data_IF_765543562429
#
_entry.id   IF_765543562429
#
_cell.length_a   1.000
_cell.length_b   1.000
_cell.length_c   1.000
_cell.angle_alpha   90.00
_cell.angle_beta   90.00
_cell.angle_gamma   90.00
#
_symmetry.space_group_name_H-M   'P 1'
#
loop_
_entity.id
_entity.type
_entity.pdbx_description
1 polymer ?
#
# COMPACT_ATOMS: atom_id res chain seq x y z
N UNK A 1 -13.35 13.02 9.28
CA UNK A 1 -12.29 14.18 9.13
C UNK A 1 -11.96 14.38 7.30
N UNK A 2 -11.88 13.49 6.86
CA UNK A 2 -11.73 12.90 5.50
C UNK A 2 -12.52 13.32 4.39
N UNK A 3 -13.84 13.23 4.52
CA UNK A 3 -14.82 13.56 3.77
C UNK A 3 -15.49 14.89 3.19
N UNK A 4 -15.25 15.78 3.84
CA UNK A 4 -15.45 17.07 4.18
C UNK A 4 -13.93 17.84 3.27
N UNK A 5 -13.37 17.02 3.25
CA UNK A 5 -11.57 17.39 2.48
C UNK A 5 -11.82 16.72 0.80
N UNK A 6 -12.70 15.88 0.43
CA UNK A 6 -13.36 15.99 -0.68
C UNK A 6 -12.49 14.33 -1.10
N UNK A 7 -12.45 13.53 -0.30
CA UNK A 7 -11.85 11.90 -0.03
C UNK A 7 -12.64 11.10 0.65
N UNK A 8 -14.11 10.88 -0.64
CA UNK A 8 -15.16 9.61 -0.46
C UNK A 8 -14.89 8.37 -0.16
N UNK A 9 -13.88 7.96 -0.75
CA UNK A 9 -13.41 6.53 -1.05
C UNK A 9 -11.79 6.25 -0.43
N UNK A 10 -11.61 5.03 0.76
CA UNK A 10 -10.15 4.89 0.95
C UNK A 10 -9.99 3.46 0.76
N UNK A 11 -8.55 2.88 0.17
CA UNK A 11 -8.37 1.84 0.62
C UNK A 11 -6.87 1.27 1.18
N UNK A 12 -7.80 0.93 2.71
CA UNK A 12 -6.89 0.78 3.79
C UNK A 12 -5.81 -0.94 3.83
N UNK A 13 -4.99 -1.04 4.48
CA UNK A 13 -3.93 -1.79 4.93
C UNK A 13 -4.09 -1.56 6.35
N UNK A 14 -4.85 -2.86 7.02
CA UNK A 14 -5.11 -2.68 8.68
C UNK A 14 -3.69 -3.61 9.53
N UNK A 15 -2.87 -3.59 8.71
CA UNK A 15 -1.95 -4.39 9.42
C UNK A 15 -1.37 -4.03 10.65
N UNK A 16 -1.69 -2.91 11.32
CA UNK A 16 -1.15 -2.86 12.58
C UNK A 16 -2.33 -3.67 13.01
N UNK A 17 -3.29 -3.20 12.92
CA UNK A 17 -4.25 -4.08 13.87
C UNK A 17 -4.48 -5.81 13.80
N UNK A 18 -3.80 -6.18 12.77
CA UNK A 18 -3.84 -7.32 12.15
C UNK A 18 -2.29 -8.00 13.03
N UNK A 19 -1.76 -7.46 12.83
CA UNK A 19 -0.44 -7.92 13.80
C UNK A 19 -0.52 -7.76 15.49
N UNK A 20 -1.59 -7.54 15.78
CA UNK A 20 -2.11 -7.70 17.36
C UNK A 20 -3.25 -8.87 17.18
N UNK A 21 -4.23 -8.36 16.04
CA UNK A 21 -5.38 -9.13 16.76
C UNK A 21 -5.85 -10.27 16.00
N UNK A 22 -4.96 -10.59 14.63
CA UNK A 22 -5.03 -11.20 13.47
C UNK A 22 -6.47 -10.87 12.15
N UNK A 23 -6.68 -11.98 12.47
CA UNK A 23 -8.48 -11.61 10.75
C UNK A 23 -9.21 -10.85 11.92
N UNK A 24 -9.34 -11.17 13.21
CA UNK A 24 -10.28 -10.36 14.31
C UNK A 24 -10.00 -8.81 13.61
N UNK A 25 -8.53 -8.69 13.69
CA UNK A 25 -8.37 -6.67 13.79
C UNK A 25 -9.22 -6.31 12.48
N UNK A 26 -9.14 -7.21 11.34
CA UNK A 26 -9.36 -6.64 10.00
C UNK A 26 -11.17 -6.67 10.26
N UNK A 27 -11.76 -8.11 10.34
CA UNK A 27 -13.50 -7.61 10.79
C UNK A 27 -13.99 -6.75 11.69
N UNK A 28 -13.06 -6.24 12.13
CA UNK A 28 -13.41 -5.03 13.26
C UNK A 28 -13.59 -3.93 12.41
N UNK A 29 -12.32 -3.91 11.59
CA UNK A 29 -12.09 -2.35 10.79
C UNK A 29 -13.34 -2.70 9.48
N UNK A 30 -13.36 -3.44 9.37
CA UNK A 30 -14.40 -3.65 8.37
C UNK A 30 -15.80 -3.73 8.81
N UNK A 31 -15.98 -3.98 9.85
CA UNK A 31 -17.93 -3.82 10.53
C UNK A 31 -18.03 -2.54 11.01
N UNK A 32 -16.52 -1.96 11.50
CA UNK A 32 -16.65 -0.64 11.71
C UNK A 32 -16.94 0.89 10.67
N UNK A 33 -16.21 0.25 9.42
CA UNK A 33 -16.50 1.44 8.71
C UNK A 33 -17.98 1.38 7.35
N UNK A 34 -18.46 0.22 7.92
CA UNK A 34 -20.03 0.20 7.61
C UNK A 34 -21.19 1.23 8.40
N UNK A 35 -20.24 2.22 9.85
CA UNK A 35 -21.02 3.27 9.98
C UNK A 35 -20.67 4.45 10.01
N UNK A 36 -19.53 4.84 8.77
CA UNK A 36 -19.31 5.60 8.57
C UNK A 36 -19.38 6.47 7.79
N UNK A 37 -19.56 7.99 6.73
CA UNK A 37 -19.97 7.98 5.63
C UNK A 37 -18.73 8.39 4.67
N UNK A 38 -17.88 6.71 4.35
CA UNK A 38 -16.90 7.03 3.97
C UNK A 38 -16.51 5.39 3.23
N UNK A 39 -16.56 5.24 1.58
CA UNK A 39 -16.67 3.63 1.77
C UNK A 39 -14.74 3.90 1.38
N UNK A 40 -15.11 2.42 2.70
CA UNK A 40 -13.69 2.18 3.10
C UNK A 40 -13.14 0.51 2.06
N UNK A 41 -12.55 0.56 1.44
CA UNK A 41 -11.76 -1.16 0.98
C UNK A 41 -10.74 -1.41 1.42
N UNK A 42 -10.88 -2.25 1.99
CA UNK A 42 -9.79 -3.49 2.69
C UNK A 42 -9.08 -3.85 1.97
N UNK A 43 -7.76 -4.10 2.33
CA UNK A 43 -6.65 -4.94 1.58
C UNK A 43 -6.52 -6.45 2.92
N UNK A 44 -6.02 -7.47 2.52
CA UNK A 44 -5.70 -8.37 3.45
C UNK A 44 -4.47 -8.10 3.59
N UNK A 45 -3.92 -7.82 5.06
CA UNK A 45 -2.54 -7.42 4.94
C UNK A 45 -1.48 -8.62 4.57
N UNK A 46 -0.76 -8.65 4.01
CA UNK A 46 0.48 -9.64 3.10
C UNK A 46 1.47 -10.25 4.45
N UNK A 47 1.90 -8.87 5.00
CA UNK A 47 2.90 -9.39 6.47
C UNK A 47 2.67 -9.27 7.75
N UNK A 48 2.19 -10.20 8.44
CA UNK A 48 1.86 -10.25 9.70
C UNK A 48 2.36 -11.56 10.08
N UNK A 49 3.71 -10.98 11.22
CA UNK A 49 4.67 -9.73 11.00
C UNK A 49 5.00 -9.31 9.71
N UNK A 50 5.73 -8.07 10.13
CA UNK A 50 6.41 -7.50 8.77
C UNK A 50 7.35 -8.54 8.83
N UNK A 51 8.13 -8.76 9.74
CA UNK A 51 9.09 -9.62 9.71
C UNK A 51 9.47 -10.42 10.79
N UNK A 52 9.86 -11.72 10.53
CA UNK A 52 10.36 -12.86 11.67
C UNK A 52 11.10 -12.58 12.58
N UNK A 53 11.56 -11.54 12.75
CA UNK A 53 12.21 -10.74 14.10
C UNK A 53 11.73 -10.60 15.24
N UNK A 54 10.57 -10.05 14.73
CA UNK A 54 9.34 -9.43 15.69
C UNK A 54 8.38 -10.09 16.51
N UNK A 55 7.94 -9.91 18.02
CA UNK A 55 7.17 -10.25 18.56
C UNK A 55 5.58 -9.85 18.36
N UNK A 56 4.95 -10.29 17.26
CA UNK A 56 3.49 -10.20 16.78
C UNK A 56 2.45 -11.34 18.28
N UNK A 57 0.96 -10.48 17.79
CA UNK A 57 -0.30 -11.09 18.76
C UNK A 57 -0.90 -12.24 17.67
N UNK A 58 -0.25 -11.97 16.33
CA UNK A 58 -0.98 -12.92 15.21
C UNK A 58 -0.14 -13.01 14.25
N UNK A 59 -0.01 -14.36 13.54
CA UNK A 59 0.66 -14.59 12.32
C UNK A 59 -0.28 -15.12 11.20
N UNK A 60 0.04 -14.30 9.97
CA UNK A 60 -1.02 -14.77 8.64
C UNK A 60 -0.07 -15.11 7.65
N UNK A 61 -0.01 -17.01 7.72
CA UNK A 61 0.59 -17.71 6.65
C UNK A 61 -0.01 -17.45 5.51
N UNK A 62 0.80 -18.00 4.04
CA UNK A 62 -0.24 -18.59 2.75
C UNK A 62 -1.59 -19.44 3.22
N UNK A 63 -1.86 -20.04 3.62
CA UNK A 63 -3.23 -20.79 4.40
C UNK A 63 -4.31 -19.68 4.52
N UNK A 64 -3.81 -18.81 5.66
CA UNK A 64 -4.85 -17.60 5.85
C UNK A 64 -4.97 -16.89 4.97
N UNK A 65 -4.27 -16.36 4.36
CA UNK A 65 -4.63 -15.65 3.00
C UNK A 65 -5.69 -16.28 1.97
N UNK A 66 -5.24 -17.75 2.19
CA UNK A 66 -6.01 -18.28 0.97
C UNK A 66 -7.33 -18.64 1.48
N UNK A 67 -7.73 -18.38 2.50
CA UNK A 67 -9.05 -19.08 3.39
C UNK A 67 -10.07 -17.70 3.95
N UNK A 68 -8.64 -16.46 3.49
CA UNK A 68 -9.33 -15.02 3.64
C UNK A 68 -9.99 -14.09 2.81
N UNK A 69 -8.73 -13.88 1.32
CA UNK A 69 -8.75 -13.07 0.23
C UNK A 69 -10.09 -13.34 -0.37
N UNK A 70 -10.75 -14.38 -0.56
CA UNK A 70 -11.77 -14.05 -1.25
C UNK A 70 -13.11 -13.62 -0.17
N UNK A 71 -12.90 -12.93 0.89
CA UNK A 71 -14.45 -12.21 1.62
C UNK A 71 -14.62 -10.89 0.85
N UNK A 72 -15.77 -10.99 0.75
CA UNK A 72 -16.38 -9.68 -0.11
C UNK A 72 -15.97 -8.40 0.04
N UNK A 73 -15.66 -8.03 1.88
CA UNK A 73 -15.02 -6.83 2.11
C UNK A 73 -13.34 -6.84 1.82
N UNK A 74 -13.09 -7.88 1.37
CA UNK A 74 -11.38 -7.45 0.89
C UNK A 74 -11.26 -7.45 -0.52
N UNK A 75 -10.77 -5.84 -0.55
CA UNK A 75 -10.37 -5.35 -1.91
C UNK A 75 -9.05 -6.04 -2.87
N UNK A 76 -8.14 -6.38 -2.15
CA UNK A 76 -6.71 -7.19 -2.61
C UNK A 76 -6.05 -7.59 -1.24
N UNK A 77 -4.58 -7.63 -1.97
CA UNK A 77 -3.72 -8.22 -0.36
C UNK A 77 -3.25 -6.80 -0.18
N UNK A 78 -2.40 -6.77 0.58
CA UNK A 78 -2.15 -4.78 0.95
C UNK A 78 -0.29 -4.96 1.16
N UNK A 79 0.66 -4.24 1.11
CA UNK A 79 1.60 -3.83 0.70
C UNK A 79 2.55 -5.01 1.20
N UNK A 80 3.17 -5.51 0.14
CA UNK A 80 3.88 -7.09 -0.02
C UNK A 80 5.47 -6.58 0.49
N UNK A 81 5.75 -6.18 1.33
CA UNK A 81 6.94 -5.56 1.90
C UNK A 81 7.90 -6.87 2.24
N UNK A 82 7.78 -8.23 2.42
CA UNK A 82 8.53 -9.56 2.01
C UNK A 82 8.94 -9.56 0.59
N UNK A 83 9.56 -8.48 -0.44
CA UNK A 83 10.16 -8.33 -1.48
C UNK A 83 11.59 -9.19 -1.74
N UNK A 84 11.71 -9.58 -0.84
CA UNK A 84 12.94 -10.78 -0.16
C UNK A 84 12.37 -12.11 -0.80
N UNK A 85 11.26 -12.69 -0.40
CA UNK A 85 10.73 -13.74 0.16
C UNK A 85 10.13 -14.11 -1.23
N UNK A 86 9.48 -12.83 -1.94
CA UNK A 86 9.48 -12.95 -3.38
C UNK A 86 10.25 -13.44 -4.33
N UNK A 87 11.87 -12.30 -4.54
CA UNK A 87 12.59 -12.63 -4.78
C UNK A 87 13.30 -13.91 -5.35
N UNK A 88 13.24 -14.80 -3.74
CA UNK A 88 13.77 -15.84 -4.15
C UNK A 88 12.97 -16.99 -3.48
N UNK A 89 11.50 -16.70 -3.88
CA UNK A 89 10.93 -17.40 -3.90
C UNK A 89 10.06 -18.46 -3.15
N UNK A 90 9.87 -17.83 -1.51
CA UNK A 90 9.98 -18.51 -0.64
C UNK A 90 8.46 -18.91 -0.55
N UNK A 91 7.64 -20.54 0.19
CA UNK A 91 7.08 -21.19 -0.12
C UNK A 91 5.69 -20.72 0.49
N UNK A 92 5.72 -19.80 1.70
CA UNK A 92 4.68 -19.36 1.66
C UNK A 92 4.46 -17.89 1.60
N UNK A 93 5.44 -16.92 0.80
CA UNK A 93 5.18 -16.33 0.16
C UNK A 93 4.39 -16.29 -1.04
N UNK A 94 5.01 -17.62 -2.23
CA UNK A 94 4.31 -18.04 -3.16
C UNK A 94 2.88 -18.21 -3.62
N UNK A 95 2.94 -18.62 -1.98
CA UNK A 95 1.14 -19.12 -1.78
C UNK A 95 0.22 -18.14 -1.27
N UNK A 96 0.53 -17.29 -1.12
CA UNK A 96 0.00 -15.89 -0.55
C UNK A 96 -0.41 -14.80 -1.84
N UNK A 97 0.36 -14.85 -2.62
CA UNK A 97 0.48 -14.66 -4.07
C UNK A 97 -0.34 -15.09 -5.12
N UNK A 98 0.26 -16.46 -5.33
CA UNK A 98 -1.01 -16.96 -5.90
C UNK A 98 -2.74 -17.26 -5.24
N UNK A 99 -3.23 -16.55 -4.05
CA UNK A 99 -4.07 -17.19 -3.10
C UNK A 99 -4.98 -15.63 -4.05
N UNK A 100 -4.04 -14.53 -4.15
CA UNK A 100 -4.39 -13.07 -4.41
C UNK A 100 -4.31 -13.46 -5.81
N UNK A 101 -4.07 -14.10 -6.75
CA UNK A 101 -4.31 -14.70 -8.46
C UNK A 101 -5.60 -14.78 -8.64
N UNK A 102 -5.46 -15.99 -7.95
CA UNK A 102 -6.91 -17.41 -8.31
C UNK A 102 -7.86 -16.48 -7.63
N UNK A 103 -8.16 -15.53 -6.61
CA UNK A 103 -9.19 -15.00 -6.33
C UNK A 103 -9.54 -13.16 -7.49
N UNK A 104 -8.44 -13.07 -7.98
CA UNK A 104 -8.66 -12.25 -8.55
C UNK A 104 -8.26 -10.55 -8.30
N UNK A 105 -7.67 -10.92 -7.01
CA UNK A 105 -7.91 -9.80 -6.34
C UNK A 105 -6.40 -8.54 -6.92
N UNK A 106 -6.22 -7.16 -6.75
CA UNK A 106 -5.05 -6.69 -7.08
C UNK A 106 -3.80 -7.05 -5.25
N UNK A 107 -2.66 -6.71 -6.31
CA UNK A 107 -1.58 -6.90 -4.78
C UNK A 107 -1.00 -5.74 -4.45
N UNK A 108 -0.66 -5.07 -3.28
CA UNK A 108 -0.16 -3.55 -3.34
C UNK A 108 1.35 -3.91 -2.91
N UNK A 109 2.40 -2.74 -3.15
CA UNK A 109 3.91 -3.42 -3.38
C UNK A 109 4.21 -2.17 -2.53
N UNK A 110 5.47 -2.89 -1.98
CA UNK A 110 7.08 -2.25 -0.69
C UNK A 110 7.86 -2.44 -1.24
N UNK A 111 8.17 -2.13 -2.08
CA UNK A 111 9.76 -2.77 -2.50
C UNK A 111 11.39 -1.55 -2.45
N UNK A 112 11.39 -0.82 -1.06
CA UNK A 112 12.27 0.01 -1.10
C UNK A 112 14.15 -0.32 -1.64
N UNK A 113 14.29 0.39 -2.62
CA UNK A 113 15.87 0.12 -3.21
C UNK A 113 15.74 -1.12 -3.79
N UNK A 114 14.75 -1.57 -4.78
CA UNK A 114 14.92 -3.03 -5.41
C UNK A 114 15.07 -2.46 -6.55
N UNK A 115 16.06 -3.13 -7.23
CA UNK A 115 16.13 -2.96 -8.52
C UNK A 115 16.52 -3.86 -9.81
N UNK A 116 16.65 -3.21 -10.96
CA UNK A 116 17.28 -4.71 -12.13
C UNK A 116 16.36 -5.98 -12.31
N UNK A 117 17.33 -6.75 -11.67
CA UNK A 117 16.75 -8.41 -11.83
C UNK A 117 16.00 -8.96 -10.78
N UNK A 118 16.48 -8.25 -9.20
CA UNK A 118 15.17 -8.32 -8.46
C UNK A 118 14.12 -7.43 -8.35
N UNK A 119 14.00 -6.64 -8.94
CA UNK A 119 12.77 -5.53 -9.33
C UNK A 119 11.79 -6.74 -10.46
N UNK A 120 12.77 -7.09 -11.61
CA UNK A 120 11.85 -8.05 -12.20
C UNK A 120 11.15 -9.08 -11.84
N UNK A 121 11.55 -9.75 -10.73
CA UNK A 121 11.09 -11.00 -9.99
C UNK A 121 10.25 -10.82 -8.82
N UNK A 122 10.49 -9.54 -8.49
CA UNK A 122 8.96 -8.97 -7.81
C UNK A 122 7.83 -8.43 -8.46
N UNK A 123 7.82 -7.79 -9.62
CA UNK A 123 7.03 -7.61 -10.67
C UNK A 123 6.66 -8.70 -11.43
N UNK A 124 6.63 -10.04 -11.46
CA UNK A 124 6.43 -11.70 -12.08
C UNK A 124 5.35 -12.36 -10.65
N UNK A 125 5.70 -11.59 -9.30
CA UNK A 125 4.92 -11.64 -8.30
C UNK A 125 2.94 -11.44 -8.79
N UNK A 126 3.01 -10.08 -9.64
CA UNK A 126 1.67 -9.41 -9.96
C UNK A 126 1.70 -8.26 -8.96
N UNK A 127 2.90 -7.97 -8.51
CA UNK A 127 2.92 -6.71 -7.51
C UNK A 127 3.26 -5.75 -8.17
N UNK A 128 2.37 -4.50 -8.85
CA UNK A 128 2.80 -3.49 -9.28
C UNK A 128 2.56 -2.07 -9.28
N UNK A 129 2.67 -1.66 -7.56
CA UNK A 129 3.01 -0.37 -6.81
C UNK A 129 4.15 -0.53 -6.51
N UNK A 130 4.29 1.05 -6.09
CA UNK A 130 4.80 0.60 -4.78
C UNK A 130 5.15 2.27 -4.41
N UNK A 131 5.26 2.54 -2.62
CA UNK A 131 5.45 3.44 -1.98
C UNK A 131 6.45 4.12 -1.26
N UNK A 132 7.55 3.15 -1.41
CA UNK A 132 8.85 3.39 -0.71
C UNK A 132 10.24 3.83 -1.43
N UNK A 133 9.86 4.30 -3.17
CA UNK A 133 10.56 5.00 -3.60
C UNK A 133 11.57 6.49 -2.94
N UNK A 134 12.55 6.44 -2.89
CA UNK A 134 13.72 7.23 -2.41
C UNK A 134 14.18 8.35 -3.05
N UNK A 135 14.67 7.63 -4.45
CA UNK A 135 14.99 8.28 -5.52
C UNK A 135 14.57 8.23 -6.97
N UNK A 136 15.35 9.23 -7.82
CA UNK A 136 14.64 9.04 -9.00
C UNK A 136 14.89 8.33 -9.86
N UNK A 137 16.02 7.65 -9.75
CA UNK A 137 16.67 6.62 -10.17
C UNK A 137 15.62 5.38 -10.09
N UNK A 138 15.55 5.10 -9.10
CA UNK A 138 14.31 4.07 -8.73
C UNK A 138 12.92 4.51 -8.90
N UNK A 139 12.85 5.67 -9.22
CA UNK A 139 11.16 5.59 -9.22
C UNK A 139 11.09 5.58 -11.05
N UNK A 140 12.28 6.07 -11.89
CA UNK A 140 12.64 5.86 -13.65
C UNK A 140 12.56 4.37 -13.74
N UNK A 141 13.49 3.42 -12.83
CA UNK A 141 13.41 1.90 -13.23
C UNK A 141 12.03 1.23 -12.85
N UNK A 142 11.31 1.66 -12.22
CA UNK A 142 9.81 1.17 -11.42
C UNK A 142 8.79 1.46 -12.56
N UNK A 143 8.69 2.81 -12.92
CA UNK A 143 7.87 3.05 -13.79
C UNK A 143 8.09 2.09 -15.43
N UNK A 144 9.50 2.07 -15.78
CA UNK A 144 9.64 1.76 -16.90
C UNK A 144 9.64 0.51 -17.24
N UNK A 145 9.40 0.09 -16.07
CA UNK A 145 8.52 -1.66 -15.77
C UNK A 145 7.27 -2.00 -15.84
N UNK A 146 6.72 -0.92 -15.39
CA UNK A 146 5.29 -0.87 -15.67
C UNK A 146 4.46 -0.51 -14.30
N UNK A 147 5.22 -0.11 -13.63
CA UNK A 147 4.40 -0.01 -11.95
C UNK A 147 3.99 1.47 -11.71
N UNK A 148 3.10 1.90 -10.61
CA UNK A 148 2.51 2.71 -10.25
C UNK A 148 3.48 3.02 -9.30
N UNK A 149 3.84 4.10 -9.12
CA UNK A 149 4.81 4.96 -7.91
C UNK A 149 4.08 6.10 -7.28
N UNK A 150 3.59 5.86 -5.99
CA UNK A 150 2.55 6.53 -5.31
C UNK A 150 3.64 7.51 -4.15
N UNK A 151 3.36 8.68 -4.38
CA UNK A 151 3.83 9.71 -3.76
C UNK A 151 3.17 10.19 -2.13
N UNK A 152 3.70 9.90 -1.27
CA UNK A 152 3.16 10.19 0.23
C UNK A 152 3.24 11.50 0.68
N UNK A 153 2.01 11.49 1.63
CA UNK A 153 2.14 13.14 2.56
C UNK A 153 1.56 12.70 3.39
N UNK A 154 2.32 11.88 4.62
CA UNK A 154 2.04 11.30 6.05
C UNK A 154 2.18 12.45 6.87
N UNK A 155 1.94 11.29 7.96
CA UNK A 155 2.55 12.16 9.00
C UNK A 155 4.03 11.48 9.44
N UNK A 156 4.43 10.74 9.53
CA UNK A 156 5.86 10.10 9.49
C UNK A 156 6.52 10.15 7.83
N UNK A 157 6.36 9.83 7.12
CA UNK A 157 6.75 10.34 5.52
C UNK A 157 6.25 10.66 4.48
N UNK A 158 6.80 11.73 4.20
CA UNK A 158 6.34 13.09 3.24
C UNK A 158 7.66 12.55 2.06
N UNK A 159 7.22 12.38 1.06
CA UNK A 159 8.57 11.97 -0.10
C UNK A 159 7.63 13.55 -1.50
N UNK A 160 6.78 14.15 -0.93
CA UNK A 160 6.27 15.49 -2.18
C UNK A 160 7.26 15.72 -3.14
N UNK A 161 8.17 15.76 -2.60
CA UNK A 161 9.86 16.03 -3.60
C UNK A 161 10.09 15.18 -4.92
N UNK A 162 9.17 13.95 -4.52
CA UNK A 162 9.68 13.27 -5.61
C UNK A 162 8.15 13.43 -6.83
N UNK A 163 7.24 14.62 -7.26
CA UNK A 163 6.75 14.99 -8.00
C UNK A 163 7.67 15.65 -9.12
N UNK A 164 9.36 15.72 -8.38
CA UNK A 164 9.99 16.76 -9.17
C UNK A 164 10.35 15.99 -10.93
N UNK A 165 10.31 14.54 -10.71
CA UNK A 165 10.54 13.17 -11.30
C UNK A 165 9.12 13.09 -12.48
N UNK A 166 8.14 13.65 -12.31
CA UNK A 166 6.76 13.72 -13.00
C UNK A 166 7.22 14.49 -14.34
N UNK A 167 6.60 13.90 -15.54
CA UNK A 167 6.71 14.45 -16.61
C UNK A 167 5.59 14.21 -17.54
N UNK A 168 5.07 15.05 -18.83
CA UNK A 168 3.84 14.25 -19.69
C UNK A 168 4.11 13.30 -19.82
N UNK A 169 5.10 12.54 -20.19
CA UNK A 169 5.23 11.08 -20.77
C UNK A 169 4.75 10.23 -19.58
N UNK A 170 4.95 10.43 -18.37
CA UNK A 170 5.18 9.73 -17.46
C UNK A 170 4.02 9.50 -15.87
N UNK A 171 2.89 10.69 -15.70
CA UNK A 171 2.25 11.80 -14.89
C UNK A 171 1.34 10.78 -14.12
N UNK A 172 0.79 9.42 -15.59
CA UNK A 172 -0.20 8.70 -15.38
C UNK A 172 0.42 7.49 -14.42
N UNK A 173 1.74 7.33 -14.08
CA UNK A 173 1.62 6.37 -12.92
C UNK A 173 2.63 6.53 -11.92
N UNK A 174 2.00 7.98 -11.58
CA UNK A 174 2.34 8.64 -10.13
C UNK A 174 0.55 8.51 -9.55
N UNK A 175 0.78 8.49 -8.36
CA UNK A 175 -0.84 8.32 -7.48
C UNK A 175 -0.38 8.86 -6.23
N UNK A 176 -1.18 10.11 -5.33
CA UNK A 176 -1.01 10.52 -4.46
C UNK A 176 -1.36 9.75 -3.18
N UNK A 177 -1.06 9.50 -2.39
CA UNK A 177 -1.40 8.90 -1.11
C UNK A 177 -1.24 9.62 0.64
N UNK A 178 -1.49 9.47 1.07
CA UNK A 178 -1.11 9.95 2.86
C UNK A 178 -0.35 8.98 3.63
N UNK A 179 -0.50 7.62 3.12
CA UNK A 179 -0.26 6.75 3.92
C UNK A 179 -0.62 6.80 5.35
N UNK A 180 0.43 6.75 6.21
CA UNK A 180 -0.18 6.67 8.06
C UNK A 180 -0.22 8.50 7.98
N UNK A 181 -1.18 9.34 7.92
CA UNK A 181 -1.88 9.93 8.98
C UNK A 181 -2.50 10.42 9.89
N UNK A 182 -1.95 11.54 11.45
CA UNK A 182 -2.61 11.15 12.32
C UNK A 182 -3.84 12.27 11.96
N UNK A 183 -5.06 12.04 13.01
CA UNK A 183 -5.82 12.34 13.25
C UNK A 183 -5.84 14.12 13.44
N UNK A 184 -4.63 14.15 14.31
CA UNK A 184 -4.64 15.88 14.65
C UNK A 184 -4.22 16.59 12.81
N UNK A 185 -3.15 15.84 12.49
CA UNK A 185 -2.66 16.39 11.01
C UNK A 185 -3.85 16.63 10.32
N UNK A 186 -4.61 15.37 9.76
CA UNK A 186 -6.07 15.92 9.43
C UNK A 186 -7.25 16.90 9.87
N UNK A 187 -7.25 17.35 11.28
CA UNK A 187 -7.80 18.31 11.36
C UNK A 187 -7.12 19.32 11.21
N UNK A 188 -6.06 19.35 11.31
CA UNK A 188 -5.75 21.02 11.53
C UNK A 188 -5.04 21.26 9.69
N UNK A 189 -4.18 20.26 8.95
CA UNK A 189 -3.74 20.43 7.45
C UNK A 189 -4.83 20.03 6.67
N UNK A 190 -5.55 18.93 6.61
CA UNK A 190 -6.03 18.24 5.39
C UNK A 190 -5.35 16.97 5.61
N UNK A 191 -6.28 16.39 3.79
CA UNK A 191 -5.82 14.88 3.79
C UNK A 191 -5.30 15.20 2.06
N UNK A 192 -5.89 14.95 1.14
CA UNK A 192 -4.70 14.96 0.30
C UNK A 192 -5.47 16.37 -0.94
N UNK A 193 -5.71 17.10 -0.33
CA UNK A 193 -6.05 18.30 -0.75
C UNK A 193 -5.07 19.19 0.20
N UNK A 194 -4.74 18.93 1.44
CA UNK A 194 -3.18 19.41 1.66
C UNK A 194 -2.13 18.84 0.62
N UNK A 195 -2.25 17.75 0.48
CA UNK A 195 -1.30 17.32 -0.67
C UNK A 195 -1.07 18.01 -1.47
N UNK A 196 -1.97 17.99 -2.45
CA UNK A 196 -2.37 18.96 -3.54
C UNK A 196 -2.23 20.45 -3.32
N UNK A 197 -2.41 21.32 -2.75
CA UNK A 197 -2.25 22.61 -2.48
C UNK A 197 -0.71 22.95 -2.56
N UNK A 198 -0.19 22.17 -1.84
CA UNK A 198 1.53 21.88 -1.99
C UNK A 198 2.35 21.56 -3.14
N UNK A 199 1.45 20.91 -3.81
CA UNK A 199 2.31 20.50 -4.79
C UNK A 199 2.00 21.38 -6.08
N UNK A 200 1.04 22.27 -5.91
CA UNK A 200 0.79 23.16 -6.98
C UNK A 200 0.99 24.41 -6.81
N UNK A 201 1.48 24.67 -5.20
CA UNK A 201 2.44 25.91 -4.47
C UNK A 201 3.30 25.88 -5.13
N UNK A 202 4.31 24.59 -5.52
CA UNK A 202 5.49 24.59 -5.54
C UNK A 202 5.60 24.33 -7.20
N UNK A 203 4.67 24.85 -7.82
CA UNK A 203 5.24 24.82 -9.43
C UNK A 203 5.47 23.65 -10.20
N UNK A 204 4.75 22.85 -8.92
CA UNK A 204 5.15 21.20 -9.48
C UNK A 204 3.63 20.48 -10.24
N UNK A 205 2.82 21.45 -11.04
CA UNK A 205 1.50 20.98 -11.42
C UNK A 205 2.13 21.42 -12.96
#
# INVERSE_FOLDING_TARGET
>A
LIVPRGTTTIIADPHEITNVCGMSGCEYIAKASLNVPLDVKLQLPSCVPATPFETSGAVLNGRDIEENIVKDYIFGLGEFMNYPGVIYCDKDVITKLEAAHAAGKIIDGHAPNVYGHDLNAYLCGGITTDHECVTGEEIEEKISKGMYVHIRHGSSTQNLGNAKYMTDANFRRFILRTDHRHAADLKAKGHLDDALRKLVGSGSG
#
